data_IF_375806964010
#
_entry.id   IF_375806964010
#
_cell.length_a   1.000
_cell.length_b   1.000
_cell.length_c   1.000
_cell.angle_alpha   90.00
_cell.angle_beta   90.00
_cell.angle_gamma   90.00
#
_symmetry.space_group_name_H-M   'P 1'
#
loop_
_entity.id
_entity.type
_entity.pdbx_description
1 polymer ?
#
# COMPACT_ATOMS: atom_id res chain seq x y z
N UNK A 1 -12.30 2.06 -59.43
CA UNK A 1 -11.94 2.55 -57.78
C UNK A 1 -10.40 1.34 -57.65
N UNK A 2 -9.84 1.91 -57.38
CA UNK A 2 -8.16 1.42 -57.39
C UNK A 2 -7.88 1.33 -55.84
N UNK A 3 -8.60 0.00 -54.60
CA UNK A 3 -8.38 0.13 -53.23
C UNK A 3 -6.53 0.15 -53.28
N UNK A 4 -6.40 1.18 -52.85
CA UNK A 4 -4.73 1.19 -51.86
C UNK A 4 -5.36 0.22 -50.35
N UNK A 5 -4.32 -0.66 -50.45
CA UNK A 5 -4.20 -1.32 -49.63
C UNK A 5 -2.76 -0.92 -48.93
N UNK A 6 -3.10 -1.46 -47.53
CA UNK A 6 -1.60 -0.66 -47.03
C UNK A 6 -0.52 -1.69 -47.26
N UNK A 7 0.50 -1.23 -46.94
CA UNK A 7 1.69 -2.07 -47.36
C UNK A 7 2.32 -2.80 -45.93
N UNK A 8 2.90 -4.23 -46.64
CA UNK A 8 3.77 -4.70 -45.87
C UNK A 8 4.54 -4.02 -44.26
N UNK A 9 5.50 -3.44 -45.15
CA UNK A 9 6.56 -2.26 -44.75
C UNK A 9 5.92 -1.19 -44.15
N UNK A 10 4.50 -0.80 -44.21
CA UNK A 10 4.46 0.03 -43.10
C UNK A 10 3.48 -0.13 -42.26
N UNK A 11 2.85 -1.91 -41.85
CA UNK A 11 2.20 -2.26 -40.58
C UNK A 11 3.41 -2.84 -39.87
N UNK A 12 4.89 -2.92 -40.75
CA UNK A 12 5.82 -3.45 -39.82
C UNK A 12 6.52 -2.47 -38.92
N UNK A 13 6.83 -1.51 -39.49
CA UNK A 13 7.55 0.05 -38.57
C UNK A 13 6.69 0.30 -37.93
N UNK A 14 4.85 0.19 -37.62
CA UNK A 14 3.86 0.59 -36.82
C UNK A 14 4.35 -0.53 -35.46
N UNK A 15 4.23 -1.24 -35.78
CA UNK A 15 4.09 -3.00 -34.39
C UNK A 15 5.67 -2.64 -34.40
N UNK A 16 7.00 -2.28 -34.92
CA UNK A 16 7.90 -2.07 -34.41
C UNK A 16 8.45 -1.01 -33.50
N UNK A 17 7.37 0.21 -34.29
CA UNK A 17 7.44 1.40 -33.42
C UNK A 17 6.18 1.22 -31.74
N UNK A 18 5.65 0.41 -31.43
CA UNK A 18 4.49 0.01 -31.09
C UNK A 18 5.40 -0.69 -29.90
N UNK A 19 5.96 -2.03 -30.23
CA UNK A 19 6.89 -2.93 -29.49
C UNK A 19 7.58 -1.80 -28.41
N UNK A 20 8.60 -1.10 -29.18
CA UNK A 20 9.48 -0.43 -27.98
C UNK A 20 8.92 0.05 -27.03
N UNK A 21 7.67 1.10 -27.64
CA UNK A 21 6.96 1.89 -26.44
C UNK A 21 6.36 1.12 -25.40
N UNK A 22 5.82 0.34 -26.22
CA UNK A 22 4.97 -0.63 -24.35
C UNK A 22 6.34 -1.47 -24.16
N UNK A 23 7.40 -1.52 -24.24
CA UNK A 23 8.52 -2.27 -23.49
C UNK A 23 9.18 -0.96 -22.34
N UNK A 24 8.99 0.04 -22.86
CA UNK A 24 9.67 1.08 -21.68
C UNK A 24 8.34 1.08 -20.61
N UNK A 25 7.04 1.49 -21.73
CA UNK A 25 5.85 1.90 -20.56
C UNK A 25 5.22 1.30 -19.55
N UNK A 26 5.54 -0.16 -19.91
CA UNK A 26 4.63 -1.20 -19.06
C UNK A 26 5.53 -1.00 -17.26
N UNK A 27 6.76 -1.27 -17.26
CA UNK A 27 7.02 -1.59 -15.92
C UNK A 27 6.51 0.14 -15.53
N UNK A 28 7.02 1.13 -15.79
CA UNK A 28 6.54 2.60 -15.23
C UNK A 28 4.61 2.43 -14.85
N UNK A 29 3.81 1.60 -15.77
CA UNK A 29 2.55 1.59 -15.58
C UNK A 29 2.17 0.39 -14.24
N UNK A 30 2.72 -0.55 -14.14
CA UNK A 30 2.29 -1.34 -13.02
C UNK A 30 2.86 -0.83 -11.73
N UNK A 31 3.92 0.25 -11.45
CA UNK A 31 4.41 1.17 -10.55
C UNK A 31 3.20 2.11 -10.35
N UNK A 32 2.78 2.81 -10.99
CA UNK A 32 1.79 3.99 -11.15
C UNK A 32 0.43 2.83 -10.41
N UNK A 33 0.13 1.73 -10.96
CA UNK A 33 -0.56 1.05 -10.00
C UNK A 33 -0.71 0.73 -9.03
N UNK A 34 0.55 0.33 -8.27
CA UNK A 34 0.65 -0.64 -6.64
C UNK A 34 0.71 1.26 -6.19
N UNK A 35 1.66 2.14 -6.87
CA UNK A 35 1.29 3.78 -5.86
C UNK A 35 -0.45 3.99 -5.87
N UNK A 36 -1.07 3.71 -6.75
CA UNK A 36 -2.23 4.06 -6.64
C UNK A 36 -3.10 3.00 -5.63
N UNK A 37 -2.93 2.00 -5.36
CA UNK A 37 -3.47 0.48 -4.64
C UNK A 37 -3.05 0.79 -3.50
N UNK A 38 -1.81 1.57 -2.99
CA UNK A 38 -1.45 2.06 -2.08
C UNK A 38 -2.06 3.29 -1.50
N UNK A 39 -3.25 4.01 -1.84
CA UNK A 39 -3.73 4.91 -1.43
C UNK A 39 -4.43 4.23 -0.48
N UNK A 40 -5.65 2.73 -0.94
CA UNK A 40 -6.36 2.18 -0.16
C UNK A 40 -5.65 2.01 1.49
N UNK A 41 -4.47 1.33 0.94
CA UNK A 41 -3.73 1.26 2.33
C UNK A 41 -3.82 1.89 3.41
N UNK A 42 -2.91 3.26 2.79
CA UNK A 42 -2.84 4.59 3.62
C UNK A 42 -4.22 4.57 4.12
N UNK A 43 -5.24 4.68 3.88
CA UNK A 43 -6.82 5.13 4.61
C UNK A 43 -7.17 3.87 6.02
N UNK A 44 -6.87 2.53 5.28
CA UNK A 44 -6.91 1.64 6.07
C UNK A 44 -6.37 1.49 7.32
N UNK A 45 -4.94 1.97 7.24
CA UNK A 45 -3.68 2.12 8.41
C UNK A 45 -4.43 3.33 9.37
N UNK A 46 -5.02 4.80 8.27
CA UNK A 46 -5.69 5.43 9.06
C UNK A 46 -6.73 5.15 10.07
N UNK A 47 -7.47 4.69 9.30
CA UNK A 47 -8.71 3.93 10.52
C UNK A 47 -8.31 3.11 11.35
N UNK A 48 -7.45 2.12 11.06
CA UNK A 48 -6.73 1.38 11.84
C UNK A 48 -5.97 2.07 13.09
N UNK A 49 -4.90 3.26 12.62
CA UNK A 49 -4.63 3.93 13.68
C UNK A 49 -5.46 4.61 14.62
N UNK A 50 -6.82 5.02 14.25
CA UNK A 50 -7.53 5.99 15.16
C UNK A 50 -8.41 4.68 16.01
N UNK A 51 -8.78 3.74 15.58
CA UNK A 51 -9.06 2.81 16.24
C UNK A 51 -8.62 2.11 17.12
N UNK A 52 -7.04 2.10 17.27
CA UNK A 52 -6.22 1.69 18.32
C UNK A 52 -6.42 2.71 19.51
N UNK A 53 -6.04 3.97 18.61
CA UNK A 53 -5.99 5.15 19.66
C UNK A 53 -7.56 5.09 20.95
N UNK A 54 -8.25 4.62 20.11
CA UNK A 54 -9.45 4.50 20.38
C UNK A 54 -9.68 3.79 21.96
N UNK A 55 -9.17 2.33 21.33
CA UNK A 55 -8.58 1.12 22.29
C UNK A 55 -8.19 1.40 23.58
N UNK A 56 -6.86 2.52 23.20
CA UNK A 56 -6.30 2.68 24.08
C UNK A 56 -6.66 3.43 25.38
N UNK A 57 -7.45 4.49 24.89
CA UNK A 57 -8.08 5.47 25.79
C UNK A 57 -9.28 4.44 26.45
N UNK A 58 -9.68 3.26 25.85
CA UNK A 58 -10.40 2.43 27.12
C UNK A 58 -9.98 2.14 28.29
N UNK A 59 -8.79 1.26 27.00
CA UNK A 59 -8.14 -0.33 28.13
C UNK A 59 -6.76 0.41 28.56
N UNK A 60 -6.22 1.34 28.36
CA UNK A 60 -4.60 1.47 28.64
C UNK A 60 -3.85 0.67 28.15
N UNK A 61 -4.29 0.02 26.63
CA UNK A 61 -2.97 -1.02 26.80
C UNK A 61 -3.82 -1.53 24.81
N UNK A 62 -2.54 -1.43 24.09
CA UNK A 62 -2.12 -2.12 22.66
C UNK A 62 -2.75 -3.16 22.28
N UNK A 63 -3.70 -3.46 21.41
CA UNK A 63 -4.03 -4.59 20.68
C UNK A 63 -3.64 -4.94 19.55
N UNK A 64 -2.87 -6.23 19.69
CA UNK A 64 -1.88 -6.85 18.41
C UNK A 64 -3.37 -7.65 17.48
N UNK A 65 -4.06 -7.85 17.86
CA UNK A 65 -5.26 -8.15 17.02
C UNK A 65 -5.85 -7.14 16.66
N UNK A 66 -6.64 -6.98 15.15
CA UNK A 66 -7.28 -6.01 14.67
C UNK A 66 -8.91 -6.35 14.45
N UNK A 67 -9.32 -7.65 14.84
CA UNK A 67 -10.68 -7.83 15.67
C UNK A 67 -11.45 -7.78 17.10
N UNK A 68 -9.69 -7.12 17.68
CA UNK A 68 -10.59 -6.53 19.24
C UNK A 68 -11.03 -4.88 18.85
N UNK A 69 -10.88 -4.35 17.96
CA UNK A 69 -10.96 -2.89 17.65
C UNK A 69 -12.31 -2.73 16.71
N UNK A 70 -12.87 -1.54 17.27
CA UNK A 70 -14.51 -1.15 17.09
C UNK A 70 -14.23 -0.04 15.40
N UNK A 71 -13.60 -1.50 14.21
CA UNK A 71 -14.12 -1.27 13.20
C UNK A 71 -13.52 -2.89 12.64
N UNK A 72 -14.64 -2.87 11.45
CA UNK A 72 -14.24 -3.98 10.66
C UNK A 72 -12.58 -4.00 10.29
N UNK A 73 -12.32 -5.28 10.79
CA UNK A 73 -11.09 -6.00 10.46
C UNK A 73 -10.91 -6.11 8.78
N UNK A 74 -9.93 -5.17 8.12
CA UNK A 74 -9.64 -5.21 6.49
C UNK A 74 -8.92 -6.36 6.20
N UNK A 75 -8.48 -7.04 7.11
CA UNK A 75 -7.80 -8.20 6.79
C UNK A 75 -8.77 -9.51 6.35
N UNK A 76 -10.35 -9.35 7.10
CA UNK A 76 -12.00 -10.12 6.53
C UNK A 76 -12.08 -9.59 5.49
N UNK A 77 -11.45 -8.39 4.28
CA UNK A 77 -12.19 -8.39 3.66
C UNK A 77 -11.62 -9.62 2.43
N UNK A 78 -12.78 -10.16 1.58
CA UNK A 78 -12.73 -10.62 0.52
C UNK A 78 -12.18 -9.73 -0.63
N UNK A 79 -10.97 -10.43 -1.37
CA UNK A 79 -10.32 -9.33 -2.69
C UNK A 79 -9.47 -8.87 -2.01
N UNK A 80 -9.12 -8.73 -0.79
CA UNK A 80 -8.07 -7.20 -0.11
C UNK A 80 -6.77 -7.67 -0.99
N UNK A 81 -6.53 -5.76 -0.50
CA UNK A 81 -5.25 -5.54 -1.99
C UNK A 81 -3.90 -6.10 -0.97
N UNK A 82 -4.09 -5.78 0.64
CA UNK A 82 -3.30 -5.19 1.73
C UNK A 82 -3.43 -6.75 2.65
N UNK A 83 -2.62 -6.91 3.14
CA UNK A 83 -2.52 -7.87 5.00
C UNK A 83 -2.14 -6.96 5.77
N UNK A 84 -2.88 -6.67 7.00
CA UNK A 84 -2.92 -5.55 7.67
C UNK A 84 -2.08 -6.34 9.33
N UNK A 85 -1.30 -5.97 10.20
CA UNK A 85 -0.44 -6.18 11.19
C UNK A 85 -0.60 -5.27 11.75
N UNK A 86 -0.69 -4.96 13.39
CA UNK A 86 -0.80 -4.30 14.52
C UNK A 86 0.72 -5.34 15.41
N UNK A 87 1.91 -4.41 15.14
CA UNK A 87 2.37 -4.70 16.60
C UNK A 87 2.63 -3.53 18.01
N UNK A 88 2.49 -4.01 19.03
CA UNK A 88 2.59 -3.69 19.66
C UNK A 88 4.41 -2.81 20.22
N UNK A 89 4.86 -1.43 19.81
CA UNK A 89 6.47 -1.54 20.22
C UNK A 89 6.69 -1.30 21.72
N UNK A 90 5.69 -1.45 22.27
CA UNK A 90 6.13 -1.11 24.30
C UNK A 90 5.26 0.08 24.68
N UNK A 91 4.08 -0.04 25.34
CA UNK A 91 2.77 0.86 25.72
C UNK A 91 4.13 1.08 27.18
N UNK A 92 4.36 2.13 28.09
CA UNK A 92 3.81 2.42 28.70
C UNK A 92 2.58 3.03 29.57
N UNK A 93 2.00 3.26 30.69
CA UNK A 93 1.01 3.73 30.92
C UNK A 93 0.66 5.14 30.46
N UNK A 94 1.60 5.99 30.37
CA UNK A 94 1.93 7.36 29.70
C UNK A 94 2.25 7.66 28.41
N UNK A 95 2.60 6.43 27.65
CA UNK A 95 2.95 6.84 26.07
C UNK A 95 2.63 4.89 25.22
N UNK A 96 2.05 5.73 24.33
CA UNK A 96 1.51 4.61 23.40
C UNK A 96 2.47 4.85 22.22
N UNK A 97 3.09 3.61 22.05
CA UNK A 97 4.23 3.18 20.80
C UNK A 97 3.53 1.92 20.24
N UNK A 98 3.27 1.89 18.81
CA UNK A 98 2.79 1.21 18.27
C UNK A 98 3.18 1.04 16.70
N UNK A 99 3.20 -0.04 15.95
CA UNK A 99 3.21 0.24 14.28
C UNK A 99 2.29 -0.84 14.24
N UNK A 100 1.82 -0.21 12.61
CA UNK A 100 0.99 -0.73 11.89
C UNK A 100 1.18 -0.89 10.37
N UNK A 101 1.50 -2.09 10.08
CA UNK A 101 1.85 -2.36 8.48
C UNK A 101 0.85 -3.25 7.69
N UNK A 102 0.91 -2.52 6.49
CA UNK A 102 0.25 -2.79 5.42
C UNK A 102 1.15 -3.43 4.54
N UNK A 103 1.08 -4.67 4.22
CA UNK A 103 2.16 -5.33 3.44
C UNK A 103 1.30 -6.07 2.12
N UNK A 104 1.64 -5.95 1.28
CA UNK A 104 1.35 -6.92 -0.15
C UNK A 104 2.51 -7.33 -1.00
N UNK A 105 2.50 -8.30 -1.68
CA UNK A 105 3.61 -8.87 -2.39
C UNK A 105 3.30 -9.51 -3.50
N UNK A 106 3.23 -8.73 -4.87
CA UNK A 106 3.10 -9.34 -6.30
C UNK A 106 4.50 -9.77 -6.91
N UNK A 107 4.62 -10.88 -7.41
CA UNK A 107 6.00 -11.22 -8.07
C UNK A 107 6.91 -11.64 -7.46
N UNK A 108 7.19 -11.53 -6.58
CA UNK A 108 8.25 -11.06 -5.36
C UNK A 108 8.98 -9.84 -5.31
N UNK A 109 8.07 -8.43 -5.70
CA UNK A 109 8.29 -7.53 -4.85
C UNK A 109 7.00 -7.12 -3.71
N UNK A 110 7.78 -6.89 -2.29
CA UNK A 110 7.15 -6.57 -1.24
C UNK A 110 6.88 -4.60 -1.34
N UNK A 111 5.47 -4.54 -0.93
CA UNK A 111 5.14 -3.48 -1.11
C UNK A 111 4.62 -3.04 0.31
N UNK A 112 5.22 -1.82 0.89
CA UNK A 112 4.51 -1.92 2.53
C UNK A 112 4.21 -0.50 2.39
N UNK A 113 2.78 -0.18 3.01
CA UNK A 113 2.68 1.46 3.90
C UNK A 113 2.15 1.10 5.22
N UNK A 114 3.59 1.58 6.26
CA UNK A 114 3.59 1.43 7.65
C UNK A 114 3.41 2.88 8.52
N UNK A 115 2.49 2.52 9.23
CA UNK A 115 2.71 3.68 10.51
C UNK A 115 3.22 3.43 11.59
N UNK A 116 3.97 4.00 11.65
CA UNK A 116 4.82 3.87 13.54
C UNK A 116 4.80 5.39 14.27
N UNK A 117 4.03 5.22 15.38
CA UNK A 117 3.72 5.84 16.67
C UNK A 117 4.67 5.45 17.39
N UNK A 118 5.43 6.60 17.61
CA UNK A 118 6.57 6.71 18.85
C UNK A 118 5.97 6.74 19.95
N UNK A 119 4.79 8.01 20.31
CA UNK A 119 4.83 8.78 21.60
C UNK A 119 2.97 9.01 21.48
N UNK A 120 2.41 9.38 22.30
CA UNK A 120 1.10 10.14 21.84
C UNK A 120 0.68 10.69 21.07
N UNK A 121 1.58 11.76 20.65
CA UNK A 121 1.30 13.13 20.07
C UNK A 121 2.13 12.74 18.52
N UNK A 122 3.30 11.74 18.36
CA UNK A 122 4.34 11.88 17.32
C UNK A 122 3.95 10.34 16.36
N UNK A 123 3.73 10.54 15.34
CA UNK A 123 3.62 9.44 14.67
C UNK A 123 4.11 9.70 13.12
N UNK A 124 4.85 8.73 12.46
CA UNK A 124 4.95 8.58 11.21
C UNK A 124 4.30 7.69 10.07
N UNK A 125 4.37 8.02 8.52
CA UNK A 125 3.87 7.21 7.67
C UNK A 125 5.19 6.98 6.76
N UNK A 126 5.18 5.55 6.58
CA UNK A 126 6.51 5.47 6.01
C UNK A 126 5.73 4.56 4.50
N UNK A 127 6.37 4.38 3.48
CA UNK A 127 5.98 3.60 2.53
C UNK A 127 7.39 2.68 1.91
N UNK A 128 6.88 1.61 0.95
CA UNK A 128 8.35 1.20 0.88
C UNK A 128 9.24 1.82 -0.57
N UNK A 129 10.03 1.70 -0.66
CA UNK A 129 10.92 2.45 -1.87
C UNK A 129 9.56 2.44 -3.59
N UNK A 130 9.56 1.05 -3.38
CA UNK A 130 9.00 0.98 -5.04
C UNK A 130 7.63 2.06 -5.19
N UNK A 131 6.65 2.70 -4.05
CA UNK A 131 5.88 3.20 -4.07
C UNK A 131 6.16 4.99 -3.86
N UNK A 132 7.52 5.09 -3.60
CA UNK A 132 7.69 6.19 -3.40
C UNK A 132 7.54 6.93 -1.93
N UNK A 133 8.23 8.51 -1.78
CA UNK A 133 8.12 8.76 -0.32
C UNK A 133 8.91 8.58 0.76
N UNK A 134 8.63 8.93 2.05
CA UNK A 134 9.84 8.45 3.49
C UNK A 134 9.37 6.94 3.41
N UNK A 135 10.56 6.20 2.99
CA UNK A 135 11.17 5.03 2.99
C UNK A 135 11.09 4.25 4.85
N UNK A 136 10.47 3.35 5.31
CA UNK A 136 10.72 2.42 6.64
C UNK A 136 11.92 2.64 7.48
N UNK A 137 12.62 3.51 8.40
CA UNK A 137 13.96 3.38 8.68
C UNK A 137 14.51 1.54 9.02
#
# INVERSE_FOLDING_TARGET
MSKKGFTLLEVLIVVIIIGILAAISLPQYISTIEKARSGEAVTNVGSLRTAIDRYWYQRGEITTNPDNLDIDNPNSVTNKLYSYSIADNGTTSSARAYTITATRTVSGITYTVTWVQTSNTTGKLYRSANLGGPVSP
#
